data_IF_393908533643
#
_entry.id   IF_393908533643
#
_cell.length_a   1.000
_cell.length_b   1.000
_cell.length_c   1.000
_cell.angle_alpha   90.00
_cell.angle_beta   90.00
_cell.angle_gamma   90.00
#
_symmetry.space_group_name_H-M   'P 1'
#
loop_
_entity.id
_entity.type
_entity.pdbx_description
1 polymer ?
#
# COMPACT_ATOMS: atom_id res chain seq x y z
N UNK A 1 -7.87 -20.72 -11.18
CA UNK A 1 -6.56 -21.25 -10.92
C UNK A 1 -5.53 -19.73 -10.90
N UNK A 2 -5.04 -19.42 -9.62
CA UNK A 2 -4.30 -18.24 -9.47
C UNK A 2 -2.89 -18.42 -10.00
N UNK A 3 -2.63 -17.51 -10.81
CA UNK A 3 -1.30 -17.24 -11.38
C UNK A 3 0.05 -16.77 -10.26
N UNK A 4 -0.59 -16.83 -9.07
CA UNK A 4 0.52 -16.34 -7.85
C UNK A 4 0.51 -17.33 -6.84
N UNK A 5 1.79 -18.12 -6.42
CA UNK A 5 1.88 -18.55 -5.66
C UNK A 5 2.65 -18.01 -4.18
N UNK A 6 1.67 -18.62 -3.11
CA UNK A 6 1.80 -17.89 -1.77
C UNK A 6 3.59 -18.39 -1.25
N UNK A 7 4.46 -17.47 -1.35
CA UNK A 7 6.08 -18.04 -0.55
C UNK A 7 5.75 -17.97 0.95
N UNK A 8 5.35 -16.94 1.74
CA UNK A 8 5.44 -16.70 3.10
C UNK A 8 3.97 -15.58 3.15
N UNK A 9 3.74 -16.07 4.98
CA UNK A 9 2.57 -14.78 5.60
C UNK A 9 3.45 -13.73 6.15
N UNK A 10 3.46 -12.76 5.52
CA UNK A 10 3.45 -11.02 5.76
C UNK A 10 2.52 -11.16 7.13
N UNK A 11 1.44 -10.74 6.72
CA UNK A 11 0.96 -10.97 8.18
C UNK A 11 -0.52 -11.73 7.93
N UNK A 12 -0.48 -13.07 8.38
CA UNK A 12 -1.45 -13.99 8.35
C UNK A 12 -2.91 -13.30 9.23
N UNK A 13 -2.80 -12.71 10.48
CA UNK A 13 -3.88 -12.40 11.25
C UNK A 13 -4.77 -11.59 9.78
N UNK A 14 -4.00 -10.48 9.21
CA UNK A 14 -4.83 -9.48 8.25
C UNK A 14 -4.69 -10.19 6.66
N UNK A 15 -4.33 -11.43 6.67
CA UNK A 15 -4.33 -12.25 5.25
C UNK A 15 -3.62 -11.32 4.28
N UNK A 16 -2.11 -11.11 4.62
CA UNK A 16 -1.49 -10.63 4.33
C UNK A 16 -0.18 -11.34 3.57
N UNK A 17 0.28 -11.81 1.98
CA UNK A 17 0.91 -13.02 1.80
C UNK A 17 2.16 -12.13 0.60
N UNK A 18 3.34 -12.77 0.63
CA UNK A 18 4.01 -12.42 -0.03
C UNK A 18 4.10 -13.68 -1.39
N UNK A 19 4.20 -13.18 -2.27
CA UNK A 19 3.34 -14.15 -3.32
C UNK A 19 4.20 -14.32 -4.59
N UNK A 20 4.59 -14.99 -5.81
CA UNK A 20 5.04 -15.04 -6.88
C UNK A 20 4.40 -15.77 -8.00
N UNK A 21 4.86 -14.65 -9.10
CA UNK A 21 3.65 -14.96 -10.18
C UNK A 21 4.66 -16.21 -11.04
N UNK A 22 3.73 -16.94 -11.62
CA UNK A 22 4.19 -18.37 -12.29
C UNK A 22 4.62 -17.59 -13.85
N UNK A 23 4.21 -16.41 -13.92
CA UNK A 23 5.03 -15.84 -15.51
C UNK A 23 5.90 -15.57 -15.57
N UNK A 24 6.17 -14.44 -14.67
CA UNK A 24 6.92 -13.64 -14.66
C UNK A 24 8.44 -14.03 -13.58
N UNK A 25 8.01 -14.58 -12.86
CA UNK A 25 8.84 -15.10 -11.40
C UNK A 25 8.82 -13.94 -10.74
N UNK A 26 8.38 -12.49 -10.66
CA UNK A 26 8.39 -11.61 -9.71
C UNK A 26 7.78 -11.38 -8.29
N UNK A 27 7.96 -11.14 -7.55
CA UNK A 27 7.79 -11.13 -6.13
C UNK A 27 6.25 -9.85 -5.85
N UNK A 28 5.57 -10.14 -5.35
CA UNK A 28 4.10 -9.03 -5.14
C UNK A 28 4.01 -9.55 -4.02
N UNK A 29 2.81 -9.06 -3.07
CA UNK A 29 2.11 -8.60 -2.02
C UNK A 29 0.95 -8.97 -2.46
N UNK A 30 0.06 -10.20 -2.02
CA UNK A 30 -1.09 -10.43 -2.02
C UNK A 30 -2.10 -10.13 -0.50
N UNK A 31 -3.27 -9.28 -0.81
CA UNK A 31 -3.99 -8.74 0.23
C UNK A 31 -5.89 -9.47 0.04
N UNK A 32 -6.16 -9.72 1.10
CA UNK A 32 -7.84 -10.65 1.00
C UNK A 32 -8.10 -9.93 2.11
N UNK A 33 -9.29 -8.95 1.55
CA UNK A 33 -9.51 -8.00 2.01
C UNK A 33 -11.41 -8.17 2.22
N UNK A 34 -12.02 -8.68 3.49
CA UNK A 34 -13.36 -8.78 3.60
C UNK A 34 -14.04 -7.16 3.71
N UNK A 35 -13.56 -6.08 3.74
CA UNK A 35 -14.07 -4.77 3.84
C UNK A 35 -13.29 -3.69 3.13
N UNK A 36 -13.93 -3.55 1.98
CA UNK A 36 -13.71 -3.05 1.27
C UNK A 36 -14.11 -1.82 0.45
N UNK A 37 -13.74 -0.78 -0.31
CA UNK A 37 -14.21 -0.13 -1.07
C UNK A 37 -13.95 -0.35 -2.82
N UNK A 38 -14.24 -1.03 -3.17
CA UNK A 38 -13.62 -1.43 -4.77
C UNK A 38 -13.67 -0.60 -5.51
N UNK A 39 -13.99 0.67 -5.24
CA UNK A 39 -14.30 1.96 -6.52
C UNK A 39 -12.51 2.63 -6.01
N UNK A 40 -12.35 2.17 -5.06
CA UNK A 40 -10.81 2.98 -4.48
C UNK A 40 -9.68 2.53 -5.24
N UNK A 41 -9.93 1.07 -5.29
CA UNK A 41 -8.65 -0.03 -5.84
C UNK A 41 -9.06 0.24 -7.49
N UNK A 42 -10.31 0.28 -7.89
CA UNK A 42 -10.37 0.35 -9.56
C UNK A 42 -9.83 1.62 -9.61
N UNK A 43 -10.04 3.09 -8.85
CA UNK A 43 -9.28 4.38 -9.57
C UNK A 43 -8.05 4.20 -9.21
N UNK A 44 -7.25 3.80 -8.07
CA UNK A 44 -5.90 3.47 -7.93
C UNK A 44 -5.13 2.53 -9.29
N UNK A 45 -5.71 1.45 -9.67
CA UNK A 45 -5.30 0.72 -10.77
C UNK A 45 -5.33 1.26 -11.54
N UNK A 46 -6.25 2.19 -12.22
CA UNK A 46 -6.30 3.10 -13.63
C UNK A 46 -5.32 4.46 -13.02
N UNK A 47 -5.05 5.11 -11.83
CA UNK A 47 -4.33 6.28 -11.91
C UNK A 47 -3.36 6.18 -10.83
N UNK A 48 -1.94 5.34 -11.21
CA UNK A 48 -0.93 5.26 -9.89
C UNK A 48 -0.47 6.84 -9.44
N UNK A 49 -0.51 6.00 -8.05
CA UNK A 49 0.12 7.70 -7.76
C UNK A 49 1.32 7.33 -7.30
N UNK A 50 2.47 8.31 -7.77
CA UNK A 50 3.76 7.87 -7.30
C UNK A 50 3.99 8.41 -5.26
N UNK A 51 4.82 7.31 -4.66
CA UNK A 51 4.70 6.68 -3.26
C UNK A 51 3.55 6.04 -2.97
N UNK A 52 2.56 5.13 -3.90
CA UNK A 52 2.02 4.19 -3.08
C UNK A 52 2.48 2.99 -4.10
N UNK A 53 2.07 1.57 -3.93
CA UNK A 53 2.72 0.45 -3.89
C UNK A 53 1.85 0.75 -5.70
N UNK A 54 1.99 -0.01 -6.57
CA UNK A 54 1.25 -0.22 -7.62
C UNK A 54 0.27 -1.21 -7.63
N UNK A 55 -0.47 -0.79 -7.90
CA UNK A 55 -1.52 -2.22 -8.20
C UNK A 55 -1.56 -2.70 -9.34
N UNK A 56 -1.03 -3.97 -9.24
CA UNK A 56 -0.97 -5.05 -10.27
C UNK A 56 -2.21 -5.96 -11.20
N UNK A 57 -3.05 -6.34 -9.92
CA UNK A 57 -4.79 -6.71 -9.99
C UNK A 57 -5.62 -6.81 -8.92
N UNK A 58 -6.69 -6.53 -8.98
CA UNK A 58 -7.62 -6.90 -7.86
C UNK A 58 -8.93 -7.71 -8.89
N UNK A 59 -9.27 -8.30 -7.84
CA UNK A 59 -10.77 -9.09 -8.38
C UNK A 59 -11.52 -9.69 -6.92
N UNK A 60 -12.80 -9.55 -6.84
CA UNK A 60 -13.35 -9.86 -6.34
C UNK A 60 -13.68 -11.52 -5.96
N UNK A 61 -13.42 -11.91 -5.08
CA UNK A 61 -13.73 -13.73 -4.86
C UNK A 61 -14.84 -13.88 -3.89
N UNK A 62 -15.75 -14.04 -4.17
CA UNK A 62 -17.24 -13.84 -3.39
C UNK A 62 -17.43 -12.61 -2.73
N UNK A 63 -17.19 -12.84 -1.36
CA UNK A 63 -17.13 -11.16 -0.42
C UNK A 63 -16.50 -10.91 -0.20
N UNK A 64 -15.50 -11.24 -0.50
CA UNK A 64 -13.88 -10.78 -0.84
C UNK A 64 -13.32 -9.93 -1.80
N UNK A 65 -12.63 -9.03 -1.31
CA UNK A 65 -11.46 -8.88 -2.84
C UNK A 65 -9.68 -9.38 -2.43
N UNK A 66 -9.73 -9.83 -3.51
CA UNK A 66 -8.02 -10.06 -3.82
C UNK A 66 -7.44 -9.10 -4.41
N UNK A 67 -6.43 -8.69 -3.91
CA UNK A 67 -5.70 -7.22 -4.06
C UNK A 67 -4.35 -7.98 -4.61
N UNK A 68 -3.31 -7.58 -5.54
CA UNK A 68 -2.35 -7.83 -5.81
C UNK A 68 -1.42 -6.45 -6.25
N UNK A 69 -0.22 -6.29 -5.35
CA UNK A 69 0.18 -5.06 -5.18
C UNK A 69 1.70 -5.29 -5.31
N UNK A 70 2.56 -4.23 -5.96
CA UNK A 70 3.98 -4.23 -5.40
C UNK A 70 4.47 -4.34 -4.40
N UNK A 71 5.38 -5.36 -3.97
CA UNK A 71 6.36 -5.55 -2.96
C UNK A 71 6.97 -4.27 -2.77
N UNK A 72 6.79 -3.73 -1.75
CA UNK A 72 7.63 -2.52 -1.51
C UNK A 72 8.85 -3.24 -0.01
N UNK A 73 10.10 -2.96 -0.35
CA UNK A 73 11.26 -3.55 0.79
C UNK A 73 11.72 -1.90 1.63
N UNK A 74 11.83 -2.22 2.70
CA UNK A 74 12.29 -0.94 3.78
C UNK A 74 12.00 -1.33 4.70
N UNK A 75 11.92 -0.36 5.83
CA UNK A 75 11.59 0.06 7.35
C UNK A 75 10.39 0.50 7.68
N UNK A 76 9.53 -0.13 8.50
CA UNK A 76 8.20 0.96 8.69
C UNK A 76 8.69 1.93 9.08
N UNK A 77 7.87 3.22 9.14
CA UNK A 77 8.13 4.68 9.87
C UNK A 77 8.28 4.47 11.63
N UNK A 78 7.47 3.23 12.18
CA UNK A 78 6.82 2.94 13.51
C UNK A 78 8.20 2.16 13.89
N UNK A 79 8.62 1.15 13.22
CA UNK A 79 9.64 0.62 13.72
C UNK A 79 11.17 1.60 13.59
N UNK A 80 11.34 2.77 13.06
CA UNK A 80 12.35 3.40 12.81
C UNK A 80 12.29 4.88 14.10
N UNK A 81 10.81 4.80 14.32
CA UNK A 81 10.61 5.78 15.96
C UNK A 81 10.92 4.75 16.96
N UNK A 82 10.76 3.68 17.00
CA UNK A 82 10.67 2.20 17.89
C UNK A 82 12.38 2.48 18.29
N UNK A 83 12.82 2.31 17.19
CA UNK A 83 14.63 2.67 17.42
C UNK A 83 15.33 3.53 17.47
N UNK A 84 14.99 4.56 17.57
CA UNK A 84 15.27 5.86 17.43
C UNK A 84 16.23 6.36 16.47
N UNK A 85 15.88 6.21 15.59
CA UNK A 85 16.25 6.03 13.80
C UNK A 85 15.88 7.09 13.04
N UNK A 86 15.64 7.98 14.02
CA UNK A 86 15.37 9.18 12.86
C UNK A 86 16.05 10.92 13.42
N UNK A 87 16.28 11.29 12.63
CA UNK A 87 16.69 12.76 12.80
C UNK A 87 15.41 13.65 12.77
N UNK A 88 15.84 14.76 12.80
CA UNK A 88 14.47 16.33 12.36
C UNK A 88 14.86 16.19 11.06
N UNK A 89 16.22 16.03 10.25
CA UNK A 89 16.00 16.35 8.88
C UNK A 89 14.93 15.10 8.27
N UNK A 90 15.09 13.73 8.71
CA UNK A 90 14.31 12.88 8.27
C UNK A 90 13.28 13.09 8.12
N UNK A 91 12.50 13.75 9.54
CA UNK A 91 11.28 13.33 9.71
C UNK A 91 10.59 14.74 8.73
N UNK A 92 11.14 16.04 8.68
CA UNK A 92 11.12 16.56 7.74
C UNK A 92 11.05 16.33 6.11
N UNK A 93 11.76 15.81 5.80
CA UNK A 93 11.82 14.94 4.35
C UNK A 93 10.64 14.19 4.46
N UNK A 94 10.33 13.00 4.86
CA UNK A 94 9.22 12.30 4.91
C UNK A 94 8.25 12.88 4.87
N UNK A 95 7.56 14.46 5.94
CA UNK A 95 6.36 14.45 5.49
C UNK A 95 6.22 15.31 4.56
N UNK A 96 6.81 16.10 4.08
CA UNK A 96 6.92 16.36 2.68
C UNK A 96 6.40 15.72 1.83
N UNK A 97 7.23 14.67 1.46
CA UNK A 97 7.06 13.15 0.75
C UNK A 97 5.66 12.76 0.66
N UNK A 98 4.66 12.55 1.97
CA UNK A 98 3.33 12.22 2.61
C UNK A 98 2.21 13.11 2.04
N UNK A 99 2.87 14.73 2.02
CA UNK A 99 2.26 15.78 1.81
C UNK A 99 1.85 15.99 0.12
N UNK A 100 3.08 15.51 -0.87
CA UNK A 100 2.83 15.19 -2.11
C UNK A 100 2.04 14.16 -2.38
N UNK A 101 1.96 12.69 -1.73
CA UNK A 101 1.58 11.93 -1.88
C UNK A 101 -0.43 12.02 -1.91
N UNK A 102 -0.40 12.73 -0.77
CA UNK A 102 -1.54 13.34 -0.07
C UNK A 102 -2.61 14.13 -1.37
N UNK A 103 -1.79 15.00 -1.34
CA UNK A 103 -2.44 16.43 -2.75
C UNK A 103 -2.36 15.70 -3.47
N UNK A 104 -1.86 14.50 -4.23
CA UNK A 104 -2.34 13.57 -5.84
C UNK A 104 -3.56 13.06 -5.28
N UNK A 105 -4.07 12.29 -4.14
CA UNK A 105 -4.82 11.63 -3.62
C UNK A 105 -6.26 12.28 -3.49
N UNK A 106 -5.89 13.46 -3.09
CA UNK A 106 -6.89 14.55 -2.74
C UNK A 106 -7.62 15.61 -4.39
N UNK A 107 -6.42 15.39 -5.06
CA UNK A 107 -6.93 16.19 -6.45
C UNK A 107 -7.56 15.19 -7.32
N UNK A 108 -7.79 14.15 -7.29
CA UNK A 108 -8.44 13.08 -7.75
C UNK A 108 -9.69 13.53 -7.90
N UNK A 109 -10.71 13.16 -8.91
CA UNK A 109 -12.62 13.47 -8.64
C UNK A 109 -12.97 12.50 -9.18
N UNK A 110 -13.85 11.53 -8.35
CA UNK A 110 -13.62 12.42 -6.54
C UNK A 110 -12.51 11.83 -6.30
N UNK A 111 -12.23 12.39 -5.29
CA UNK A 111 -10.66 12.56 -4.07
C UNK A 111 -10.61 11.46 -3.42
N UNK A 112 -9.44 10.85 -3.26
CA UNK A 112 -9.59 9.19 -2.25
C UNK A 112 -9.38 10.44 -1.28
N UNK A 113 -9.71 9.33 -0.02
CA UNK A 113 -9.01 10.26 1.56
C UNK A 113 -8.87 8.92 2.39
N UNK A 114 -7.61 8.42 2.20
CA UNK A 114 -7.03 7.26 3.01
C UNK A 114 -7.31 6.77 4.09
N UNK A 115 -7.85 8.10 5.33
CA UNK A 115 -8.08 7.42 6.41
C UNK A 115 -7.70 6.45 7.67
N UNK A 116 -6.04 6.47 7.34
CA UNK A 116 -5.94 5.05 8.31
C UNK A 116 -4.00 5.81 8.07
N UNK A 117 -3.98 6.92 7.97
CA UNK A 117 -2.64 7.46 8.25
C UNK A 117 -1.77 7.55 9.34
N UNK A 118 -0.86 6.55 9.67
CA UNK A 118 0.08 5.90 11.10
C UNK A 118 1.36 5.47 10.50
N UNK A 119 2.49 5.54 11.50
CA UNK A 119 3.07 5.16 11.12
C UNK A 119 3.88 3.74 10.56
N UNK A 120 2.87 3.05 11.59
CA UNK A 120 2.79 1.56 10.75
C UNK A 120 2.68 1.29 8.82
N UNK A 121 1.48 2.40 8.68
CA UNK A 121 1.32 2.59 7.35
C UNK A 121 2.01 2.94 6.53
N UNK A 122 3.52 3.27 6.87
CA UNK A 122 4.51 4.43 6.01
C UNK A 122 5.29 3.21 5.92
N UNK A 123 6.20 3.08 4.49
CA UNK A 123 7.46 2.34 4.72
C UNK A 123 8.42 3.28 4.16
N UNK A 124 9.25 3.32 4.81
CA UNK A 124 11.09 4.07 4.36
C UNK A 124 11.55 3.27 3.31
N UNK A 125 11.73 3.49 1.69
CA UNK A 125 12.62 2.23 1.49
C UNK A 125 14.07 2.97 1.44
N UNK A 126 15.08 1.67 0.82
CA UNK A 126 16.63 1.89 1.06
C UNK A 126 17.03 3.59 0.83
N UNK A 127 16.15 3.92 -0.79
CA UNK A 127 16.55 4.82 -1.09
C UNK A 127 16.08 6.22 -0.20
N UNK A 128 15.57 5.95 0.38
CA UNK A 128 14.90 7.02 1.58
C UNK A 128 13.81 7.35 0.80
N UNK A 129 12.85 7.08 0.41
CA UNK A 129 11.48 7.46 0.18
C UNK A 129 10.51 7.18 1.18
N UNK A 130 9.42 8.06 1.78
CA UNK A 130 8.39 7.35 2.26
C UNK A 130 7.62 6.84 1.44
N UNK A 131 6.65 5.27 1.14
CA UNK A 131 5.84 5.03 0.78
C UNK A 131 4.44 5.09 1.91
N UNK A 132 3.37 5.30 1.12
CA UNK A 132 2.05 5.28 1.78
C UNK A 132 1.26 3.98 1.67
N UNK A 133 1.15 2.93 2.51
CA UNK A 133 0.48 1.87 2.30
C UNK A 133 -1.33 1.82 2.57
N UNK A 134 -1.82 0.76 2.75
CA UNK A 134 -2.77 0.07 3.45
C UNK A 134 -4.18 0.89 3.13
N UNK A 135 -4.96 1.16 2.16
CA UNK A 135 -6.03 1.76 1.24
C UNK A 135 -7.25 1.06 2.26
N UNK A 136 -7.58 0.23 2.89
CA UNK A 136 -8.54 -0.71 3.36
C UNK A 136 -9.46 0.31 4.24
N UNK A 137 -9.42 1.17 4.40
CA UNK A 137 -10.30 2.37 5.01
C UNK A 137 -10.32 3.48 4.38
N UNK A 138 -9.78 3.88 3.02
CA UNK A 138 -9.80 4.54 2.23
C UNK A 138 -11.00 4.22 1.19
N UNK A 139 -11.69 5.92 1.43
CA UNK A 139 -12.83 5.87 0.31
C UNK A 139 -12.51 7.45 -0.34
N UNK A 140 -14.02 7.13 -1.53
CA UNK A 140 -13.98 8.54 -2.20
C UNK A 140 -14.65 9.07 -2.24
N UNK A 141 -14.77 10.65 -2.02
CA UNK A 141 -16.44 11.28 -1.82
C UNK A 141 -16.50 11.90 -3.30
N UNK A 142 -18.18 12.21 -3.53
CA UNK A 142 -18.56 12.87 -4.42
C UNK A 142 -18.73 13.86 -4.02
#
# INVERSE_FOLDING_TARGET
MSDYKIISALNEEHKVYLVQSALSGKVYVQKILDVYNIRVYEYLYRNPVSGIPRLINYYEDGNQLVVIEEYISGTSLQEKIDNSDLSVSDIRSYMIMLCNILEALHAMTPPIIHRDIKPSNIIITSYNYAMLLDFNAAKQFS
#
